data_IF_848798528308
#
_entry.id   IF_848798528308
#
_cell.length_a   1.000
_cell.length_b   1.000
_cell.length_c   1.000
_cell.angle_alpha   90.00
_cell.angle_beta   90.00
_cell.angle_gamma   90.00
#
_symmetry.space_group_name_H-M   'P 1'
#
loop_
_entity.id
_entity.type
_entity.pdbx_description
1 polymer ?
#
# COMPACT_ATOMS: atom_id res chain seq x y z
N UNK A 1 -11.12 -8.55 -9.28
CA UNK A 1 -10.70 -7.21 -9.01
C UNK A 1 -10.96 -6.97 -7.71
N UNK A 2 -10.24 -6.14 -6.98
CA UNK A 2 -9.95 -5.87 -5.56
C UNK A 2 -11.08 -4.47 -5.40
N UNK A 3 -11.77 -4.44 -4.38
CA UNK A 3 -12.58 -3.81 -3.70
C UNK A 3 -11.77 -2.94 -2.37
N UNK A 4 -11.94 -2.17 -2.25
CA UNK A 4 -11.15 -0.89 -0.82
C UNK A 4 -12.14 -0.02 -0.11
N UNK A 5 -12.55 -1.20 0.94
CA UNK A 5 -13.32 -0.30 1.83
C UNK A 5 -12.09 0.87 3.21
N UNK A 6 -12.32 1.99 3.31
CA UNK A 6 -11.50 2.61 4.15
C UNK A 6 -12.36 3.67 4.99
N UNK A 7 -12.09 3.32 6.22
CA UNK A 7 -12.52 3.69 7.62
C UNK A 7 -11.91 4.81 8.38
N UNK A 8 -12.19 5.98 8.45
CA UNK A 8 -11.58 6.56 9.64
C UNK A 8 -11.90 6.57 11.20
N UNK A 9 -11.17 5.95 11.52
CA UNK A 9 -10.99 6.29 12.93
C UNK A 9 -11.09 7.33 13.96
N UNK A 10 -11.84 7.42 14.82
CA UNK A 10 -12.22 8.50 15.60
C UNK A 10 -12.73 9.66 15.04
N UNK A 11 -13.18 9.64 14.27
CA UNK A 11 -13.72 11.02 13.29
C UNK A 11 -14.58 11.88 14.21
N UNK A 12 -15.06 11.19 15.26
CA UNK A 12 -15.63 12.42 16.01
C UNK A 12 -14.74 13.42 17.02
N UNK A 13 -13.64 12.31 17.33
CA UNK A 13 -12.45 13.60 17.69
C UNK A 13 -11.24 14.42 17.35
N UNK A 14 -11.14 13.49 15.98
CA UNK A 14 -10.18 13.59 15.44
C UNK A 14 -10.28 15.22 13.96
N UNK A 15 -11.95 14.98 14.02
CA UNK A 15 -12.42 15.71 12.53
C UNK A 15 -12.85 15.12 11.50
N UNK A 16 -12.98 15.25 10.36
CA UNK A 16 -13.10 14.94 9.31
C UNK A 16 -12.05 14.74 8.08
N UNK A 17 -11.40 13.81 8.18
CA UNK A 17 -9.92 13.98 7.17
C UNK A 17 -10.23 12.91 5.71
N UNK A 18 -11.66 12.74 5.44
CA UNK A 18 -11.93 12.53 4.19
C UNK A 18 -11.86 13.23 3.28
N UNK A 19 -11.79 14.10 3.05
CA UNK A 19 -11.06 15.16 1.90
C UNK A 19 -9.45 15.07 1.43
N UNK A 20 -8.70 14.93 2.70
CA UNK A 20 -7.64 14.72 2.92
C UNK A 20 -7.27 13.51 2.10
N UNK A 21 -7.27 12.23 2.33
CA UNK A 21 -6.88 10.75 2.18
C UNK A 21 -7.48 10.74 0.74
N UNK A 22 -8.80 11.31 0.11
CA UNK A 22 -9.16 11.20 -1.09
C UNK A 22 -8.35 12.05 -1.88
N UNK A 23 -7.86 13.52 -1.88
CA UNK A 23 -7.32 14.08 -2.71
C UNK A 23 -5.75 13.41 -2.88
N UNK A 24 -5.61 12.32 -1.56
CA UNK A 24 -3.88 11.68 -1.77
C UNK A 24 -4.22 10.04 -2.89
N UNK A 25 -5.04 9.24 -2.77
CA UNK A 25 -6.12 8.52 -3.86
C UNK A 25 -6.12 8.85 -5.24
N UNK A 26 -6.05 10.11 -5.67
CA UNK A 26 -7.10 10.50 -6.67
C UNK A 26 -6.30 10.11 -7.67
N UNK A 27 -5.10 9.93 -7.97
CA UNK A 27 -4.26 9.99 -9.03
C UNK A 27 -3.31 8.54 -8.77
N UNK A 28 -4.02 7.59 -8.36
CA UNK A 28 -3.21 6.29 -8.12
C UNK A 28 -3.88 5.39 -8.94
N UNK A 29 -1.94 4.95 -9.23
CA UNK A 29 -2.26 3.73 -10.41
C UNK A 29 -2.83 2.58 -9.97
N UNK A 30 -3.51 2.22 -11.07
CA UNK A 30 -4.37 0.86 -11.12
C UNK A 30 -5.83 1.03 -10.51
N UNK A 31 -6.52 1.87 -10.24
CA UNK A 31 -7.59 2.56 -10.08
C UNK A 31 -8.53 1.87 -11.15
N UNK A 32 -9.72 1.30 -11.63
CA UNK A 32 -10.74 1.49 -12.23
C UNK A 32 -11.95 1.86 -11.63
N UNK A 33 -12.13 2.08 -10.48
CA UNK A 33 -12.75 3.65 -10.24
C UNK A 33 -12.42 4.05 -9.08
N UNK A 34 -12.48 5.12 -8.96
CA UNK A 34 -12.26 6.05 -8.32
C UNK A 34 -12.62 6.33 -6.40
N UNK A 35 -11.69 6.48 -6.04
CA UNK A 35 -12.19 6.45 -4.57
C UNK A 35 -13.00 7.32 -4.31
N UNK A 36 -14.50 7.31 -3.36
CA UNK A 36 -15.57 8.19 -3.39
C UNK A 36 -16.06 8.05 -1.75
N UNK A 37 -16.62 8.71 -0.93
CA UNK A 37 -17.05 8.84 0.06
C UNK A 37 -17.94 8.19 0.20
N UNK A 38 -18.29 6.65 0.79
CA UNK A 38 -20.24 6.24 0.46
C UNK A 38 -20.86 6.95 1.70
N UNK A 39 -20.33 6.72 3.02
CA UNK A 39 -21.41 6.86 4.08
C UNK A 39 -20.49 7.28 5.28
N UNK A 40 -20.86 8.64 5.79
CA UNK A 40 -20.01 8.92 6.86
C UNK A 40 -18.65 9.00 6.44
N UNK A 41 -17.92 8.47 7.09
CA UNK A 41 -16.36 8.41 7.02
C UNK A 41 -15.96 7.27 6.20
N UNK A 42 -16.65 6.73 5.66
CA UNK A 42 -15.81 5.38 4.93
C UNK A 42 -15.72 5.84 3.09
N UNK A 43 -14.73 6.00 2.56
CA UNK A 43 -14.39 5.92 1.06
C UNK A 43 -13.92 4.28 0.42
N UNK A 44 -14.63 4.32 -0.51
CA UNK A 44 -14.01 3.02 -1.32
C UNK A 44 -14.02 3.46 -2.80
N UNK A 45 -13.11 2.63 -3.27
CA UNK A 45 -12.64 2.56 -4.41
C UNK A 45 -12.19 0.86 -4.95
N UNK A 46 -12.31 0.86 -6.70
CA UNK A 46 -11.71 -0.39 -7.04
C UNK A 46 -10.26 -0.52 -7.70
N UNK A 47 -9.78 -1.35 -7.85
CA UNK A 47 -8.69 -1.33 -8.39
C UNK A 47 -8.15 -2.95 -9.15
N UNK A 48 -7.54 -3.04 -9.87
CA UNK A 48 -7.73 -3.75 -11.32
C UNK A 48 -6.57 -4.94 -10.84
N UNK A 49 -5.25 -4.39 -10.11
CA UNK A 49 -4.19 -5.39 -9.83
C UNK A 49 -3.62 -5.09 -8.45
N UNK A 50 -3.32 -6.53 -7.75
CA UNK A 50 -2.65 -6.53 -6.44
C UNK A 50 -1.19 -6.12 -6.61
N UNK A 51 -0.42 -5.73 -7.34
CA UNK A 51 0.83 -5.06 -6.50
C UNK A 51 0.42 -3.48 -6.31
N UNK A 52 -0.94 -2.95 -6.72
CA UNK A 52 -1.10 -1.62 -7.23
C UNK A 52 -2.04 -1.12 -5.19
N UNK A 53 -2.45 -2.51 -4.90
CA UNK A 53 -3.73 -2.68 -3.96
C UNK A 53 -2.34 -3.12 -2.61
N UNK A 54 -1.20 -3.32 -2.94
CA UNK A 54 -0.46 -3.84 -1.56
C UNK A 54 -0.19 -2.36 -1.20
N UNK A 55 0.39 -1.74 -2.44
CA UNK A 55 1.35 -0.37 -2.25
C UNK A 55 0.67 0.81 -1.66
N UNK A 56 -0.71 0.73 -2.05
CA UNK A 56 -2.13 1.92 -2.04
C UNK A 56 -2.53 1.76 0.06
N UNK A 57 -2.26 0.19 0.18
CA UNK A 57 -2.56 -0.27 0.95
C UNK A 57 -1.49 0.20 2.80
N UNK A 58 -0.35 -0.27 2.42
CA UNK A 58 0.74 0.01 3.24
C UNK A 58 0.91 1.81 3.57
N UNK A 59 0.59 2.43 2.05
CA UNK A 59 0.75 3.78 2.39
C UNK A 59 -0.55 4.27 3.34
N UNK A 60 -1.68 4.05 3.28
CA UNK A 60 -2.83 3.94 4.15
C UNK A 60 -2.62 3.94 5.58
N UNK A 61 -2.19 2.65 5.96
CA UNK A 61 -1.49 2.34 6.96
C UNK A 61 -0.70 3.46 7.81
N UNK A 62 0.07 3.70 6.61
CA UNK A 62 1.34 4.67 7.36
C UNK A 62 0.72 5.83 7.80
N UNK A 63 0.15 6.24 6.93
CA UNK A 63 -1.02 7.42 7.47
C UNK A 63 -1.62 7.46 8.64
N UNK A 64 -2.24 6.65 9.10
CA UNK A 64 -2.41 6.05 10.35
C UNK A 64 -3.98 6.74 10.47
N UNK A 65 -4.81 6.40 11.56
CA UNK A 65 -5.96 6.55 12.19
C UNK A 65 -6.91 5.89 10.51
N UNK A 66 -6.64 5.26 9.99
CA UNK A 66 -7.59 4.48 8.81
C UNK A 66 -7.77 3.02 9.26
N UNK A 67 -8.78 2.45 8.94
CA UNK A 67 -9.43 0.98 8.96
C UNK A 67 -9.28 0.44 7.46
N UNK A 68 -8.43 -0.81 7.16
CA UNK A 68 -8.69 -0.73 6.09
C UNK A 68 -9.44 -2.03 5.39
N UNK A 69 -10.22 -2.41 4.91
CA UNK A 69 -11.00 -3.65 4.57
C UNK A 69 -10.69 -3.77 2.99
N UNK A 70 -10.42 -4.92 2.45
CA UNK A 70 -10.37 -5.61 1.10
C UNK A 70 -11.16 -6.65 0.72
N UNK A 71 -11.94 -6.52 -0.09
CA UNK A 71 -13.00 -7.04 -0.76
C UNK A 71 -12.19 -7.99 -1.98
N UNK A 72 -11.90 -9.32 -2.49
CA UNK A 72 -11.64 -10.15 -3.29
C UNK A 72 -13.20 -10.78 -4.21
N UNK A 73 -13.06 -10.71 -5.24
CA UNK A 73 -14.00 -11.42 -5.73
C UNK A 73 -14.74 -10.88 -7.32
N UNK A 74 -16.23 -11.40 -7.91
CA UNK A 74 -17.01 -10.90 -8.81
C UNK A 74 -17.51 -9.55 -8.29
N UNK A 75 -17.43 -8.86 -9.52
CA UNK A 75 -17.90 -7.39 -9.23
C UNK A 75 -19.01 -7.53 -10.71
N UNK A 76 -20.48 -7.01 -10.47
CA UNK A 76 -21.55 -6.88 -11.13
C UNK A 76 -20.94 -5.63 -12.90
N UNK A 77 -21.29 -6.48 -13.93
CA UNK A 77 -20.94 -5.72 -15.10
C UNK A 77 -22.01 -5.59 -16.34
N UNK A 78 -22.00 -3.90 -16.52
CA UNK A 78 -20.76 -3.34 -16.53
C UNK A 78 -20.89 -2.43 -15.61
N UNK A 79 -19.09 -2.15 -14.76
CA UNK A 79 -18.99 -1.14 -14.12
C UNK A 79 -19.95 0.26 -14.30
N UNK A 80 -20.56 0.92 -13.37
CA UNK A 80 -20.78 2.26 -13.29
C UNK A 80 -19.75 3.06 -13.53
N UNK A 81 -20.07 4.53 -13.48
CA UNK A 81 -18.70 5.18 -13.25
C UNK A 81 -18.96 5.68 -11.91
N UNK A 82 -19.12 5.31 -11.08
CA UNK A 82 -18.79 5.31 -9.56
C UNK A 82 -19.20 4.32 -8.58
N UNK A 83 -18.15 4.53 -7.60
CA UNK A 83 -17.82 3.01 -6.86
C UNK A 83 -19.62 3.17 -5.90
N UNK A 84 -19.76 4.17 -5.80
CA UNK A 84 -20.87 3.92 -4.72
C UNK A 84 -21.80 3.23 -5.23
N UNK A 85 -22.07 3.52 -6.64
CA UNK A 85 -23.14 2.93 -7.55
C UNK A 85 -23.00 1.20 -8.35
N UNK A 86 -21.45 0.94 -7.31
CA UNK A 86 -21.56 -0.37 -7.78
C UNK A 86 -21.73 -1.51 -7.08
N UNK A 87 -21.78 -2.51 -7.67
CA UNK A 87 -21.93 -4.07 -7.17
C UNK A 87 -21.65 -5.37 -7.21
N UNK A 88 -21.87 -6.34 -6.29
CA UNK A 88 -20.85 -7.23 -6.67
C UNK A 88 -20.95 -8.12 -5.21
N UNK A 89 -20.16 -9.43 -5.06
CA UNK A 89 -19.55 -9.89 -4.23
C UNK A 89 -18.57 -9.08 -3.36
N UNK A 90 -17.27 -9.00 -4.54
CA UNK A 90 -16.29 -7.82 -4.08
C UNK A 90 -16.38 -6.91 -3.31
N UNK A 91 -17.59 -5.92 -2.98
CA UNK A 91 -18.19 -5.41 -2.59
C UNK A 91 -18.61 -5.26 -1.01
N UNK A 92 -19.47 -6.46 -0.82
CA UNK A 92 -20.14 -7.04 0.61
C UNK A 92 -18.76 -7.26 1.19
N UNK A 93 -17.93 -8.21 0.43
CA UNK A 93 -16.51 -8.63 1.06
C UNK A 93 -15.54 -8.07 1.70
N UNK A 94 -15.55 -6.48 1.07
CA UNK A 94 -14.64 -5.50 1.34
C UNK A 94 -15.49 -4.44 2.95
N UNK A 95 -16.64 -4.72 2.84
CA UNK A 95 -17.50 -4.17 3.96
C UNK A 95 -17.42 -4.92 5.24
N UNK A 96 -17.69 -6.26 4.85
CA UNK A 96 -16.98 -7.35 5.73
C UNK A 96 -16.13 -7.21 6.12
N UNK A 97 -14.86 -7.12 5.69
CA UNK A 97 -13.29 -6.46 5.99
C UNK A 97 -12.97 -5.92 6.72
N UNK A 98 -13.77 -4.34 6.04
CA UNK A 98 -13.54 -3.25 6.90
C UNK A 98 -14.30 -3.18 8.35
N UNK A 99 -15.59 -3.46 8.69
CA UNK A 99 -15.90 -3.87 9.96
C UNK A 99 -15.19 -4.80 10.57
N UNK A 100 -14.26 -5.74 10.10
CA UNK A 100 -13.15 -6.67 10.89
C UNK A 100 -11.92 -5.95 11.40
N UNK A 101 -11.68 -4.98 10.18
CA UNK A 101 -10.37 -4.25 10.47
C UNK A 101 -10.54 -3.15 12.01
N UNK A 102 -11.45 -3.03 11.97
CA UNK A 102 -11.75 -1.71 13.30
C UNK A 102 -11.47 -2.73 14.78
N UNK A 103 -11.47 -4.05 14.69
CA UNK A 103 -11.32 -4.81 15.97
C UNK A 103 -9.84 -4.17 16.83
N UNK A 104 -9.95 -3.45 17.93
CA UNK A 104 -8.88 -3.51 18.85
C UNK A 104 -8.19 -4.72 18.96
N UNK A 105 -8.23 -5.94 19.10
CA UNK A 105 -7.51 -7.20 18.82
C UNK A 105 -6.59 -7.26 17.90
N UNK A 106 -6.52 -6.88 16.55
CA UNK A 106 -5.53 -6.67 15.71
C UNK A 106 -4.64 -5.71 15.76
N UNK A 107 -3.29 -5.88 15.48
CA UNK A 107 -1.78 -5.67 15.56
C UNK A 107 -2.25 -4.33 14.74
N UNK A 108 -2.86 -4.61 13.56
CA UNK A 108 -3.00 -3.78 12.35
C UNK A 108 -4.24 -3.64 12.07
N UNK A 109 -4.54 -2.52 11.31
CA UNK A 109 -6.22 -2.41 11.40
C UNK A 109 -6.54 -2.86 9.68
N UNK A 110 -6.18 -4.02 9.33
CA UNK A 110 -6.52 -4.36 8.24
C UNK A 110 -7.06 -5.65 8.23
N UNK A 111 -8.12 -6.11 6.75
CA UNK A 111 -8.65 -7.50 6.84
C UNK A 111 -8.63 -7.53 5.51
N UNK A 112 -8.66 -8.66 4.85
CA UNK A 112 -8.79 -9.03 3.43
C UNK A 112 -10.16 -10.20 3.72
N UNK A 113 -10.97 -10.23 2.52
CA UNK A 113 -12.46 -11.00 2.47
C UNK A 113 -12.48 -11.30 0.74
N UNK A 114 -12.29 -13.05 1.06
CA UNK A 114 -12.17 -12.97 -0.44
C UNK A 114 -13.65 -14.50 -0.69
N UNK A 115 -13.73 -14.99 -2.10
CA UNK A 115 -14.59 -16.06 -2.33
C UNK A 115 -13.78 -17.25 -1.93
N UNK A 116 -12.67 -17.33 -1.28
CA UNK A 116 -11.93 -18.49 -1.11
C UNK A 116 -11.61 -17.93 0.10
N UNK A 117 -11.61 -18.52 1.56
CA UNK A 117 -11.82 -17.66 2.70
C UNK A 117 -10.42 -18.31 3.49
N UNK A 118 -10.10 -19.45 3.09
CA UNK A 118 -8.32 -19.74 3.02
C UNK A 118 -7.37 -18.58 2.31
N UNK A 119 -7.56 -18.53 1.38
CA UNK A 119 -6.48 -17.84 0.39
C UNK A 119 -6.49 -16.47 0.72
N UNK A 120 -7.77 -16.00 0.93
CA UNK A 120 -8.32 -14.31 1.67
C UNK A 120 -7.22 -14.38 3.36
N UNK A 121 -7.27 -15.44 4.53
CA UNK A 121 -6.68 -15.81 5.17
C UNK A 121 -4.73 -15.60 5.27
N UNK A 122 -4.60 -16.00 4.38
CA UNK A 122 -3.45 -15.99 3.81
C UNK A 122 -2.86 -15.12 3.07
N UNK A 123 -3.67 -14.26 2.35
CA UNK A 123 -3.20 -12.64 2.07
C UNK A 123 -3.01 -11.44 3.02
N UNK A 124 -4.31 -11.75 4.16
CA UNK A 124 -4.37 -10.84 5.41
C UNK A 124 -3.32 -11.07 6.28
N UNK A 125 -2.43 -12.47 6.47
CA UNK A 125 -1.67 -12.74 7.42
C UNK A 125 0.07 -12.32 6.73
N UNK A 126 -0.01 -12.43 5.23
CA UNK A 126 1.25 -11.83 4.69
C UNK A 126 1.36 -10.25 4.61
N UNK A 127 0.06 -10.09 4.11
CA UNK A 127 -0.23 -7.84 4.59
C UNK A 127 -0.07 -7.50 5.94
N UNK A 128 -0.31 -8.44 6.73
CA UNK A 128 -0.52 -7.73 7.92
C UNK A 128 1.03 -7.69 8.60
N UNK A 129 2.05 -8.97 8.44
CA UNK A 129 3.14 -8.68 8.70
C UNK A 129 3.78 -7.42 8.08
N UNK A 130 3.60 -7.51 6.29
CA UNK A 130 4.60 -6.41 5.93
C UNK A 130 4.07 -5.02 6.33
N UNK A 131 2.88 -4.87 6.41
CA UNK A 131 2.44 -3.44 7.49
C UNK A 131 3.29 -3.71 8.80
N UNK A 132 3.29 -4.36 9.29
CA UNK A 132 3.44 -4.25 10.53
C UNK A 132 5.11 -4.22 11.21
N UNK A 133 5.68 -4.46 10.12
CA UNK A 133 7.38 -4.18 9.70
C UNK A 133 7.56 -2.39 9.80
N UNK A 134 6.54 -2.08 8.84
CA UNK A 134 6.51 -0.54 8.47
C UNK A 134 5.84 0.18 9.59
N UNK A 135 4.69 -0.43 10.22
CA UNK A 135 4.43 0.56 11.08
C UNK A 135 5.62 0.68 12.78
N UNK A 136 6.76 -0.13 12.60
CA UNK A 136 7.40 0.05 13.93
C UNK A 136 8.87 1.11 13.24
N UNK A 137 8.71 1.53 12.06
CA UNK A 137 9.55 2.23 11.54
C UNK A 137 9.79 3.30 12.27
N UNK A 138 10.98 3.75 12.41
CA UNK A 138 11.30 5.29 13.16
C UNK A 138 11.14 6.14 12.13
N UNK A 139 10.90 7.93 12.48
CA UNK A 139 10.90 8.57 11.65
C UNK A 139 12.29 8.85 10.96
N UNK A 140 13.58 8.70 11.29
CA UNK A 140 14.43 8.45 10.86
C UNK A 140 14.66 7.69 9.70
N UNK A 141 14.44 5.89 9.88
CA UNK A 141 13.82 5.14 8.99
C UNK A 141 12.88 5.47 7.89
N UNK A 142 12.02 6.46 8.10
CA UNK A 142 10.77 7.04 7.15
C UNK A 142 11.90 7.68 6.53
N UNK A 143 12.78 8.74 6.77
CA UNK A 143 13.19 10.06 5.93
C UNK A 143 13.97 9.23 5.13
N UNK A 144 14.84 8.48 5.42
CA UNK A 144 15.79 7.36 4.63
C UNK A 144 14.79 6.85 3.55
N UNK A 145 13.84 6.37 3.45
CA UNK A 145 12.81 5.32 2.86
C UNK A 145 12.73 6.60 1.99
N UNK A 146 11.65 7.82 2.12
CA UNK A 146 10.91 8.63 1.16
C UNK A 146 12.07 9.53 0.54
N UNK A 147 13.44 9.89 0.90
CA UNK A 147 14.16 10.39 -0.10
C UNK A 147 15.07 9.35 -0.74
N UNK A 148 15.01 8.35 -0.96
CA UNK A 148 15.42 7.03 -1.79
C UNK A 148 14.07 7.00 -2.79
N UNK A 149 12.82 6.98 -2.49
CA UNK A 149 12.07 6.35 -3.51
C UNK A 149 11.73 8.02 -3.95
N UNK A 150 11.98 9.08 -3.56
CA UNK A 150 12.23 10.50 -4.74
C UNK A 150 13.48 10.30 -5.32
N UNK A 151 14.62 10.39 -5.28
CA UNK A 151 15.90 9.68 -5.89
C UNK A 151 15.44 9.03 -7.02
N UNK A 152 14.68 7.56 -6.85
CA UNK A 152 14.76 6.61 -7.24
C UNK A 152 13.57 7.26 -8.54
N UNK A 153 11.93 7.64 -8.49
CA UNK A 153 11.41 8.72 -9.04
C UNK A 153 11.86 9.62 -10.10
N UNK A 154 13.00 10.34 -9.74
CA UNK A 154 13.67 11.59 -10.21
C UNK A 154 14.25 10.36 -11.42
N UNK A 155 15.32 9.77 -11.20
CA UNK A 155 16.06 8.77 -11.95
C UNK A 155 15.52 8.33 -12.71
N UNK A 156 14.24 7.61 -12.56
CA UNK A 156 13.32 6.67 -13.85
C UNK A 156 12.70 7.80 -14.56
N UNK A 157 12.35 8.96 -14.26
CA UNK A 157 11.74 9.95 -15.12
C UNK A 157 12.95 10.46 -16.32
N UNK A 158 14.11 10.63 -15.69
CA UNK A 158 15.71 10.90 -16.70
C UNK A 158 15.89 9.94 -17.65
N UNK A 159 15.64 8.87 -16.84
CA UNK A 159 15.66 7.78 -18.05
C UNK A 159 14.54 7.10 -18.93
N UNK A 160 13.50 7.99 -19.21
CA UNK A 160 12.29 7.68 -19.75
C UNK A 160 11.68 6.41 -19.85
N UNK A 161 11.54 5.88 -18.07
CA UNK A 161 10.54 4.80 -17.71
C UNK A 161 11.86 3.44 -17.85
N UNK A 162 12.81 3.65 -18.08
CA UNK A 162 13.69 2.47 -18.50
C UNK A 162 13.60 1.90 -16.88
N UNK A 163 13.98 0.77 -16.35
CA UNK A 163 14.43 0.24 -15.09
C UNK A 163 16.02 0.56 -14.99
N UNK A 164 15.62 0.81 -13.50
CA UNK A 164 17.38 1.39 -12.65
C UNK A 164 18.12 0.01 -12.79
N UNK A 165 18.32 -1.07 -13.37
CA UNK A 165 18.68 -1.97 -12.83
C UNK A 165 18.87 -2.87 -14.58
N UNK A 166 19.66 -2.73 -14.93
CA UNK A 166 20.00 -3.15 -16.78
C UNK A 166 20.18 -4.12 -16.10
N UNK A 167 20.78 -5.14 -17.72
CA UNK A 167 21.31 -6.66 -17.50
C UNK A 167 22.15 -6.67 -17.31
N UNK A 168 23.35 -5.81 -16.70
CA UNK A 168 25.07 -5.93 -16.45
C UNK A 168 24.85 -6.75 -15.50
N UNK A 169 24.11 -7.35 -14.65
CA UNK A 169 24.71 -8.24 -12.99
C UNK A 169 24.80 -7.16 -12.16
N UNK A 170 24.93 -8.64 -11.02
CA UNK A 170 25.33 -7.41 -9.71
C UNK A 170 25.69 -6.55 -9.24
N UNK A 171 27.04 -7.03 -10.40
CA UNK A 171 28.15 -5.62 -9.64
C UNK A 171 27.55 -3.95 -10.12
N UNK A 172 27.04 -4.31 -11.45
CA UNK A 172 26.14 -3.07 -12.04
C UNK A 172 24.89 -2.24 -10.55
N UNK A 173 24.40 -3.29 -10.15
CA UNK A 173 23.51 -3.29 -9.29
C UNK A 173 23.81 -2.89 -7.93
N UNK A 174 25.32 -3.16 -7.67
CA UNK A 174 25.83 -2.46 -5.99
C UNK A 174 26.35 -1.35 -6.27
N UNK A 175 26.59 -1.17 -7.36
CA UNK A 175 27.22 0.06 -8.03
C UNK A 175 26.08 1.28 -7.76
N UNK A 176 24.72 1.04 -8.74
CA UNK A 176 24.07 2.09 -8.49
C UNK A 176 23.56 2.13 -7.51
N UNK A 177 23.42 0.98 -6.20
CA UNK A 177 22.78 1.10 -5.33
C UNK A 177 23.30 1.98 -4.25
N UNK A 178 24.98 1.90 -4.29
CA UNK A 178 25.75 2.97 -3.71
C UNK A 178 25.72 4.19 -4.06
N UNK A 179 25.63 4.60 -5.16
CA UNK A 179 25.03 5.69 -5.67
C UNK A 179 23.71 6.48 -5.63
N UNK A 180 23.23 5.82 -5.24
CA UNK A 180 21.59 6.07 -4.32
C UNK A 180 21.52 6.68 -3.26
N UNK A 181 22.27 5.69 -2.32
CA UNK A 181 22.80 6.02 -0.75
C UNK A 181 23.28 7.14 -0.59
N UNK A 182 24.38 7.41 -1.37
CA UNK A 182 25.18 8.43 -0.97
C UNK A 182 24.21 10.05 -1.79
N UNK A 183 23.36 9.78 -3.03
CA UNK A 183 22.32 11.14 -2.89
C UNK A 183 21.28 11.26 -2.21
N UNK A 184 21.35 10.03 -1.37
CA UNK A 184 20.01 10.35 -0.15
C UNK A 184 21.38 10.41 0.56
N UNK A 185 22.28 10.62 1.22
CA UNK A 185 22.78 10.42 2.56
C UNK A 185 23.36 12.25 2.34
N UNK A 186 23.30 12.98 0.99
CA UNK A 186 23.68 14.16 0.64
C UNK A 186 22.48 15.01 1.06
N UNK A 187 21.03 14.58 0.55
CA UNK A 187 20.15 15.09 0.71
C UNK A 187 19.69 15.27 2.50
N UNK A 188 19.81 14.10 3.19
CA UNK A 188 19.36 14.32 4.28
C UNK A 188 20.74 15.36 5.76
N UNK A 189 22.09 15.33 4.64
CA UNK A 189 22.81 15.93 5.83
C UNK A 189 23.70 14.91 6.62
N UNK A 190 23.75 13.23 6.23
CA UNK A 190 24.41 12.30 7.27
C UNK A 190 25.23 11.72 6.22
N UNK A 191 26.25 10.68 6.35
CA UNK A 191 26.86 9.74 6.39
C UNK A 191 26.07 8.77 5.26
N UNK A 192 26.52 8.16 4.51
CA UNK A 192 26.16 7.20 3.62
C UNK A 192 25.86 5.61 4.63
N UNK A 193 27.12 5.57 5.58
CA UNK A 193 26.84 4.83 6.77
C UNK A 193 25.11 5.21 7.57
N UNK A 194 25.23 5.89 7.80
CA UNK A 194 24.36 6.33 8.58
C UNK A 194 22.89 5.82 7.73
N UNK A 195 22.61 6.46 6.28
CA UNK A 195 21.79 5.89 5.31
C UNK A 195 21.55 4.29 5.28
N UNK A 196 22.77 3.24 5.25
CA UNK A 196 22.33 2.40 5.39
C UNK A 196 22.38 1.23 6.85
N UNK A 197 22.33 2.09 7.52
CA UNK A 197 21.83 1.80 8.77
C UNK A 197 20.32 1.79 8.96
N UNK A 198 20.05 3.05 8.96
CA UNK A 198 18.64 3.44 8.72
C UNK A 198 17.40 2.27 7.65
N UNK A 199 17.97 2.48 7.06
CA UNK A 199 17.41 1.23 5.82
C UNK A 199 17.51 0.06 6.12
N UNK A 200 18.64 -0.26 6.90
CA UNK A 200 18.60 -2.11 7.37
C UNK A 200 17.70 -1.77 8.34
N UNK A 201 17.48 -1.12 9.53
CA UNK A 201 17.07 -0.85 10.82
C UNK A 201 15.16 -1.18 10.12
N UNK A 202 15.26 0.00 9.20
CA UNK A 202 13.67 -0.21 8.62
C UNK A 202 13.11 -1.33 8.04
N UNK A 203 14.04 -2.63 7.60
CA UNK A 203 13.98 -3.90 7.15
C UNK A 203 13.51 -3.43 5.49
N UNK A 204 13.35 -2.22 5.03
CA UNK A 204 13.23 -1.67 3.40
C UNK A 204 13.55 -2.60 2.66
N UNK A 205 14.53 -3.49 2.25
CA UNK A 205 14.64 -4.35 1.35
C UNK A 205 14.21 -5.91 1.67
N UNK A 206 13.77 -5.83 2.76
CA UNK A 206 12.91 -7.08 3.10
C UNK A 206 11.33 -7.18 3.03
N UNK A 207 11.13 -5.72 3.34
CA UNK A 207 9.36 -5.12 3.05
C UNK A 207 9.62 -5.36 1.04
N UNK A 208 10.20 -4.82 0.91
CA UNK A 208 10.23 -4.44 -0.99
C UNK A 208 10.31 -5.87 -1.65
N UNK A 209 10.94 -6.82 -0.99
CA UNK A 209 11.10 -8.10 -1.21
C UNK A 209 9.96 -9.20 -1.41
N UNK A 210 9.10 -8.75 0.31
CA UNK A 210 7.63 -9.47 0.81
C UNK A 210 6.68 -9.04 -0.39
N UNK A 211 6.73 -7.45 -1.02
CA UNK A 211 5.43 -7.13 -1.51
C UNK A 211 4.67 -7.78 -2.68
N UNK A 212 5.65 -8.74 -3.74
CA UNK A 212 5.13 -9.53 -4.53
C UNK A 212 4.90 -10.73 -3.84
N UNK A 213 5.23 -11.19 -3.12
CA UNK A 213 4.10 -12.52 -2.13
C UNK A 213 3.30 -11.73 -1.42
N UNK A 214 2.73 -11.06 -1.49
CA UNK A 214 1.69 -10.31 -0.63
C UNK A 214 0.46 -10.12 -1.53
N UNK A 215 0.87 -9.72 -2.91
CA UNK A 215 0.43 -8.92 -4.25
C UNK A 215 -0.23 -10.83 -4.73
N UNK A 216 0.54 -11.74 -4.64
CA UNK A 216 0.28 -13.23 -5.39
C UNK A 216 -0.63 -13.98 -4.07
N UNK A 217 -0.75 -13.71 -2.98
CA UNK A 217 -1.65 -13.97 -1.86
C UNK A 217 -3.39 -13.62 -2.36
N UNK A 218 -2.86 -12.06 -2.64
CA UNK A 218 -4.26 -11.64 -3.03
C UNK A 218 -4.63 -11.86 -4.35
N UNK A 219 -3.91 -12.58 -5.69
CA UNK A 219 -4.35 -12.58 -6.92
C UNK A 219 -4.98 -14.26 -6.28
N UNK A 220 -4.40 -15.18 -5.37
CA UNK A 220 -5.14 -16.06 -5.04
C UNK A 220 -6.44 -16.00 -4.82
N UNK A 221 -6.61 -14.64 -3.38
CA UNK A 221 -7.79 -14.92 -2.89
C UNK A 221 -8.89 -14.11 -3.70
N UNK A 222 -8.71 -13.49 -4.85
CA UNK A 222 -9.61 -12.97 -5.70
C UNK A 222 -9.80 -14.29 -6.98
N UNK A 223 -9.68 -15.32 -7.38
CA UNK A 223 -9.81 -17.02 -7.81
C UNK A 223 -9.05 -16.49 -9.45
#
# INVERSE_FOLDING_TARGET
MFVLTVDQKDSRRVGDRVPDVLAALVDRQGLVLPFERTVGDEVQGVLADAPAVVDLVLDLLRRGGWSVGIGTGAVDLPLPASARAASGAAFVLAREAVEAAKSRARSVPLAVRGASPTAAADAEAVLTLVAAIAARRSTAGWAAIDTLRSVDAEATRVLGGAPLVGPDGPRAAAVVGVARQQEVARRLGVSQQAVSQRLRAALWADEVAARPAAARQLTAAAG
#
